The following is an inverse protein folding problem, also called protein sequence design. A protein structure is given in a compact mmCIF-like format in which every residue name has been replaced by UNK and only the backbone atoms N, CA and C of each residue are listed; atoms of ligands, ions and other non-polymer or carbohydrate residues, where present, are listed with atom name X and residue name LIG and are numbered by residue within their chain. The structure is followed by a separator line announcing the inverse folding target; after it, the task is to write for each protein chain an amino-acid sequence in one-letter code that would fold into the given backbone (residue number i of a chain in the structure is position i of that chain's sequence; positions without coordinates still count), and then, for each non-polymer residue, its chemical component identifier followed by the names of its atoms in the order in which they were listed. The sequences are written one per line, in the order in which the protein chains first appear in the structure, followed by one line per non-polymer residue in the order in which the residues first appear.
data_IF_941447524896
#
_entry.id   IF_941447524896
#
_cell.length_a   1.000
_cell.length_b   1.000
_cell.length_c   1.000
_cell.angle_alpha   90.00
_cell.angle_beta   90.00
_cell.angle_gamma   90.00
#
_symmetry.space_group_name_H-M   'P 1'
#
loop_
_entity.id
_entity.type
_entity.pdbx_description
1 polymer ?
#
# COMPACT_ATOMS: atom_id res chain seq x y z
N UNK A 1 -31.59 -11.68 1.58
CA UNK A 1 -30.11 -11.72 1.78
C UNK A 1 -29.32 -12.62 1.12
N UNK A 2 -28.29 -12.11 0.14
CA UNK A 2 -27.52 -12.91 -0.94
C UNK A 2 -27.13 -14.34 -0.24
N UNK A 3 -26.30 -14.07 1.34
CA UNK A 3 -25.76 -15.26 1.86
C UNK A 3 -27.17 -16.39 2.29
N UNK A 4 -27.90 -16.15 2.44
CA UNK A 4 -29.50 -17.39 2.79
C UNK A 4 -29.73 -17.70 1.45
N UNK A 5 -29.64 -17.20 0.05
CA UNK A 5 -29.83 -17.98 -1.16
C UNK A 5 -28.65 -18.58 -1.91
N UNK A 6 -27.31 -17.95 -1.41
CA UNK A 6 -26.46 -18.43 -1.63
C UNK A 6 -25.76 -20.26 -0.91
N UNK A 7 -26.08 -20.03 0.19
CA UNK A 7 -26.02 -21.36 1.64
C UNK A 7 -26.99 -22.14 0.84
N UNK A 8 -28.44 -21.90 0.49
CA UNK A 8 -29.25 -22.88 0.06
C UNK A 8 -29.01 -23.09 -1.46
N UNK A 9 -28.64 -22.61 -2.43
CA UNK A 9 -28.06 -23.10 -3.81
C UNK A 9 -26.98 -24.21 -3.45
N UNK A 10 -26.44 -24.62 -2.59
CA UNK A 10 -25.39 -25.37 -2.10
C UNK A 10 -25.44 -26.01 -1.55
N UNK A 11 -26.97 -26.61 -1.18
CA UNK A 11 -27.17 -27.45 -0.05
C UNK A 11 -27.53 -27.26 1.11
N UNK A 12 -27.65 -26.09 1.31
CA UNK A 12 -28.45 -25.50 3.09
C UNK A 12 -26.82 -26.05 4.30
N UNK A 13 -27.49 -26.20 5.16
CA UNK A 13 -26.43 -26.59 6.23
C UNK A 13 -25.64 -27.72 5.85
N UNK A 14 -26.05 -28.34 5.07
CA UNK A 14 -25.06 -29.86 4.78
C UNK A 14 -23.61 -29.18 4.16
N UNK A 15 -24.30 -28.23 3.60
CA UNK A 15 -23.15 -27.15 3.02
C UNK A 15 -22.35 -27.02 3.99
N UNK A 16 -22.79 -25.74 4.82
CA UNK A 16 -22.08 -24.91 5.56
C UNK A 16 -21.02 -25.67 6.49
N UNK A 17 -21.45 -26.83 6.87
CA UNK A 17 -20.53 -27.87 7.59
C UNK A 17 -19.25 -28.52 6.85
N UNK A 18 -19.27 -27.79 5.30
CA UNK A 18 -17.94 -28.60 5.27
C UNK A 18 -17.10 -27.52 4.80
N UNK A 19 -17.61 -26.31 4.36
CA UNK A 19 -17.23 -24.94 3.89
C UNK A 19 -16.04 -24.41 5.11
N UNK A 20 -14.72 -24.30 4.52
CA UNK A 20 -14.07 -23.89 5.58
C UNK A 20 -14.00 -22.32 5.92
N UNK A 21 -13.58 -21.94 7.08
CA UNK A 21 -13.69 -19.91 7.06
C UNK A 21 -12.49 -19.54 5.44
N UNK A 22 -11.68 -20.08 5.39
CA UNK A 22 -10.69 -19.52 3.93
C UNK A 22 -11.61 -19.22 3.02
N UNK A 23 -12.35 -20.74 2.34
CA UNK A 23 -12.96 -19.96 1.62
C UNK A 23 -14.28 -19.49 2.00
N UNK A 24 -14.92 -19.79 2.66
CA UNK A 24 -15.86 -18.66 3.22
C UNK A 24 -15.13 -17.01 2.59
N UNK A 25 -14.27 -16.75 3.42
CA UNK A 25 -13.52 -15.72 3.23
C UNK A 25 -13.17 -15.09 1.31
N UNK A 26 -12.89 -16.02 0.73
CA UNK A 26 -12.70 -16.30 -0.43
C UNK A 26 -14.34 -15.78 -1.11
N UNK A 27 -15.64 -16.73 -0.85
CA UNK A 27 -16.78 -16.16 -1.86
C UNK A 27 -17.12 -14.43 -1.04
N UNK A 28 -17.17 -14.46 0.28
CA UNK A 28 -17.55 -12.85 0.56
C UNK A 28 -16.39 -12.17 -0.33
N UNK A 29 -15.20 -12.19 -0.44
CA UNK A 29 -14.05 -11.39 -0.92
C UNK A 29 -14.93 -11.42 -3.09
N UNK A 30 -15.51 -12.21 -3.26
CA UNK A 30 -15.68 -12.22 -5.08
C UNK A 30 -17.25 -11.71 -5.19
N UNK A 31 -17.89 -11.87 -4.08
CA UNK A 31 -19.26 -10.92 -3.87
C UNK A 31 -19.04 -9.65 -4.00
N UNK A 32 -18.09 -9.11 -2.91
CA UNK A 32 -18.36 -7.53 -3.07
C UNK A 32 -17.65 -7.09 -3.33
N UNK A 33 -15.91 -7.32 -3.88
CA UNK A 33 -14.85 -7.04 -4.17
C UNK A 33 -14.31 -7.86 -5.22
N UNK A 34 -14.85 -7.21 -6.53
CA UNK A 34 -14.59 -7.83 -7.71
C UNK A 34 -13.32 -8.03 -8.61
N UNK A 35 -13.57 -9.07 -9.31
CA UNK A 35 -11.65 -9.47 -9.30
C UNK A 35 -11.13 -8.15 -9.85
N UNK A 36 -11.81 -7.24 -10.65
CA UNK A 36 -11.27 -5.83 -11.24
C UNK A 36 -11.07 -5.07 -10.50
N UNK A 37 -11.63 -4.45 -9.40
CA UNK A 37 -11.20 -3.39 -8.37
C UNK A 37 -9.76 -4.17 -7.12
N UNK A 38 -9.58 -5.59 -7.48
CA UNK A 38 -8.39 -6.26 -6.65
C UNK A 38 -7.37 -6.29 -7.61
N UNK A 39 -7.77 -6.19 -9.14
CA UNK A 39 -6.39 -5.84 -10.12
C UNK A 39 -6.14 -4.34 -9.93
N UNK A 40 -7.01 -3.18 -9.84
CA UNK A 40 -6.89 -2.00 -9.90
C UNK A 40 -6.38 -2.06 -8.54
N UNK A 41 -6.75 -2.73 -7.48
CA UNK A 41 -5.44 -2.16 -6.30
C UNK A 41 -4.36 -2.39 -6.50
N UNK A 42 -3.84 -3.82 -6.93
CA UNK A 42 -2.61 -4.63 -7.48
C UNK A 42 -1.78 -3.28 -8.52
N UNK A 43 -2.55 -2.90 -9.66
CA UNK A 43 -1.72 -2.35 -9.79
C UNK A 43 -1.04 -1.05 -9.26
N UNK A 44 -2.46 0.20 -8.51
CA UNK A 44 -2.16 1.04 -7.60
C UNK A 44 -0.87 0.95 -6.64
N UNK A 45 -0.79 -0.14 -6.10
CA UNK A 45 0.37 -0.60 -4.70
C UNK A 45 1.41 -0.95 -5.73
N UNK A 46 1.40 -1.29 -6.87
CA UNK A 46 2.65 -1.72 -7.42
C UNK A 46 3.26 -0.33 -8.41
N UNK A 47 2.41 0.81 -8.44
CA UNK A 47 2.65 2.18 -9.19
C UNK A 47 3.03 3.22 -8.11
N UNK A 48 3.14 3.22 -7.10
CA UNK A 48 2.48 3.79 -5.71
C UNK A 48 3.50 4.71 -5.60
N UNK A 49 3.15 6.25 -5.87
CA UNK A 49 4.69 7.01 -5.44
C UNK A 49 3.92 7.80 -4.88
N UNK A 50 4.91 9.04 -4.19
CA UNK A 50 4.94 9.72 -3.26
C UNK A 50 4.61 11.30 -3.98
N UNK A 51 3.43 11.75 -4.47
CA UNK A 51 3.24 13.68 -5.09
C UNK A 51 3.45 14.55 -4.20
N UNK A 52 4.05 15.83 -5.25
CA UNK A 52 4.50 16.77 -4.41
C UNK A 52 3.64 17.46 -3.67
N UNK A 53 2.40 17.12 -3.45
CA UNK A 53 1.84 17.59 -2.77
C UNK A 53 1.51 16.42 -1.12
N UNK A 54 1.63 15.79 -1.35
CA UNK A 54 1.32 14.90 -0.20
C UNK A 54 2.43 14.66 0.83
N UNK A 55 2.10 14.12 2.19
CA UNK A 55 2.93 14.36 3.20
C UNK A 55 3.65 12.89 2.94
N UNK A 56 4.98 12.60 4.14
CA UNK A 56 5.26 11.52 3.81
C UNK A 56 4.20 10.73 4.82
N UNK A 57 3.54 11.25 5.56
CA UNK A 57 2.76 10.53 6.37
C UNK A 57 1.27 10.12 5.79
N UNK A 58 0.62 11.00 4.92
CA UNK A 58 0.15 10.86 4.18
C UNK A 58 0.24 9.05 3.03
N UNK A 59 1.67 9.79 2.67
CA UNK A 59 2.19 8.59 1.51
C UNK A 59 2.23 7.05 1.84
N UNK A 60 2.44 6.74 3.42
CA UNK A 60 2.32 5.68 4.47
C UNK A 60 1.32 5.13 4.51
N UNK A 61 0.34 6.43 5.12
CA UNK A 61 -0.95 5.62 5.47
C UNK A 61 -1.77 5.10 4.14
N UNK A 62 -1.43 6.34 2.77
CA UNK A 62 -1.91 5.28 1.75
C UNK A 62 -1.57 4.19 1.16
N UNK A 63 -0.38 3.92 1.42
CA UNK A 63 0.63 2.63 1.00
C UNK A 63 0.24 1.84 2.25
N UNK A 64 0.16 1.52 3.33
CA UNK A 64 -0.80 0.75 4.33
C UNK A 64 -1.55 -0.15 4.06
N UNK A 65 -2.77 0.67 3.60
CA UNK A 65 -4.18 0.57 3.09
C UNK A 65 -3.85 -0.37 2.34
N UNK A 66 -2.87 0.27 1.23
CA UNK A 66 -3.12 -1.03 -0.59
C UNK A 66 -2.73 -2.16 0.24
N UNK A 67 -1.57 -1.90 0.81
CA UNK A 67 -0.76 -3.30 1.42
C UNK A 67 -1.95 -4.17 2.39
N UNK A 68 -2.50 -4.11 3.17
CA UNK A 68 -3.66 -4.19 3.78
C UNK A 68 -4.49 -4.78 3.45
N UNK A 69 -5.11 -4.30 2.08
CA UNK A 69 -6.19 -4.79 1.11
C UNK A 69 -5.57 -5.92 0.62
N UNK A 70 -4.23 -6.15 0.27
CA UNK A 70 -3.66 -7.35 -0.78
C UNK A 70 -3.50 -8.20 -0.01
N UNK A 71 -2.78 -8.36 1.14
CA UNK A 71 -2.06 -9.30 2.52
C UNK A 71 -1.01 -9.89 2.00
N UNK A 72 -1.29 -11.09 1.55
CA UNK A 72 -0.21 -11.81 1.25
C UNK A 72 0.28 -11.47 -0.59
N UNK A 73 -0.37 -10.92 -0.98
CA UNK A 73 -0.13 -10.25 -2.55
C UNK A 73 0.28 -9.23 -2.40
N UNK A 74 0.69 -8.12 -1.14
CA UNK A 74 1.73 -7.14 -1.03
C UNK A 74 3.00 -7.58 -1.17
N UNK A 75 3.29 -8.84 -0.84
CA UNK A 75 5.28 -9.05 -0.95
C UNK A 75 5.13 -9.05 0.47
N UNK A 76 6.93 -9.67 0.31
CA UNK A 76 7.51 -9.79 1.82
C UNK A 76 7.95 -8.86 2.29
N UNK A 77 7.95 -8.34 3.86
CA UNK A 77 8.23 -7.38 4.58
C UNK A 77 9.64 -6.36 3.49
N UNK A 78 10.55 -6.65 2.96
CA UNK A 78 11.47 -6.30 2.23
C UNK A 78 11.01 -5.85 0.92
N UNK A 79 9.94 -6.71 0.48
CA UNK A 79 9.57 -6.33 -0.85
C UNK A 79 8.84 -5.07 -1.00
N UNK A 80 7.84 -5.30 0.14
CA UNK A 80 7.25 -4.07 0.59
C UNK A 80 8.20 -2.65 1.15
N UNK A 81 9.25 -2.87 1.62
CA UNK A 81 10.07 -1.82 1.83
C UNK A 81 10.52 -1.62 0.80
N UNK A 82 11.30 -2.28 -0.05
CA UNK A 82 11.49 -1.79 -1.54
C UNK A 82 10.76 -1.25 -2.11
N UNK A 83 9.36 -1.09 -2.31
CA UNK A 83 8.08 -0.84 -3.12
C UNK A 83 7.76 0.60 -2.24
N UNK A 84 7.88 0.97 -1.29
CA UNK A 84 7.72 1.93 -0.37
C UNK A 84 8.98 2.62 -1.05
N UNK A 85 10.05 2.37 -0.47
CA UNK A 85 11.65 3.44 -0.68
C UNK A 85 11.18 3.83 -2.21
N UNK A 86 11.13 2.96 -3.09
CA UNK A 86 10.94 3.31 -4.70
C UNK A 86 9.72 4.29 -5.01
N UNK A 87 8.72 4.39 -4.14
CA UNK A 87 7.48 5.08 -4.12
C UNK A 87 7.55 6.39 -3.37
N UNK A 88 9.04 7.12 -2.94
CA UNK A 88 9.00 8.11 -2.27
C UNK A 88 10.18 9.00 -3.40
N UNK A 89 9.63 10.89 -2.78
CA UNK A 89 10.05 11.55 -3.82
C UNK A 89 11.61 11.78 -4.58
N UNK A 90 11.72 11.86 -5.48
CA UNK A 90 13.20 11.51 -6.24
C UNK A 90 14.36 12.37 -5.14
N UNK A 91 14.00 13.38 -4.19
CA UNK A 91 15.55 13.96 -3.28
C UNK A 91 15.63 13.20 -2.47
N UNK A 92 14.03 12.35 -1.46
CA UNK A 92 14.47 11.72 -0.68
C UNK A 92 15.21 10.18 -1.02
N UNK A 93 15.00 9.62 -2.30
CA UNK A 93 15.30 8.61 -2.82
C UNK A 93 16.54 8.52 -2.97
N UNK A 94 16.94 9.87 -3.21
CA UNK A 94 17.98 9.61 -3.79
C UNK A 94 19.49 9.38 -3.08
N UNK A 95 18.86 9.94 -1.50
CA UNK A 95 19.55 9.78 -0.69
C UNK A 95 19.91 8.05 0.08
N UNK A 96 18.14 7.53 0.12
CA UNK A 96 18.24 6.34 0.40
C UNK A 96 18.96 5.12 -0.35
N UNK A 97 19.15 5.48 -1.83
CA UNK A 97 19.05 4.46 -3.18
C UNK A 97 20.11 3.30 -3.13
N UNK A 98 21.46 3.48 -1.60
CA UNK A 98 22.34 2.74 -1.55
C UNK A 98 22.00 1.65 -0.38
N UNK A 99 21.03 2.03 0.19
CA UNK A 99 20.60 1.46 1.69
C UNK A 99 19.23 0.32 1.59
N UNK A 100 19.66 -0.84 2.04
CA UNK A 100 18.40 -2.09 2.10
C UNK A 100 18.39 -1.89 3.47
N UNK A 101 16.42 -1.82 2.92
CA UNK A 101 15.74 -1.95 4.63
C UNK A 101 14.85 -3.34 4.73
N UNK A 102 14.95 -3.94 5.85
CA UNK A 102 14.13 -5.09 5.75
C UNK A 102 12.20 -5.02 6.09
N UNK A 103 12.31 -3.82 7.05
CA UNK A 103 10.47 -3.85 6.93
C UNK A 103 10.73 -1.93 6.49
N UNK A 104 9.30 -1.64 5.89
CA UNK A 104 8.45 -0.29 5.77
C UNK A 104 8.86 1.25 6.71
N UNK A 105 9.17 0.46 8.18
CA UNK A 105 9.31 1.69 8.97
C UNK A 105 11.01 2.01 8.98
N UNK A 106 11.84 1.14 9.02
CA UNK A 106 13.05 1.23 8.86
C UNK A 106 13.40 2.36 7.83
N UNK A 107 12.38 2.51 6.25
CA UNK A 107 12.35 3.09 5.24
C UNK A 107 11.85 4.35 5.31
N UNK A 108 11.14 4.50 6.47
CA UNK A 108 10.14 5.83 6.82
C UNK A 108 10.95 6.16 7.91
N UNK A 109 11.49 5.64 8.98
CA UNK A 109 12.68 5.89 10.01
C UNK A 109 13.47 6.61 8.96
N UNK A 110 14.43 6.37 7.98
CA UNK A 110 15.56 6.70 7.36
C UNK A 110 14.37 8.29 6.69
N UNK A 111 13.82 8.04 5.97
CA UNK A 111 13.54 9.12 5.12
C UNK A 111 13.08 10.24 6.16
N UNK A 112 12.28 10.16 7.35
CA UNK A 112 12.01 10.97 8.56
C UNK A 112 13.47 12.05 8.88
N UNK A 113 14.12 11.27 8.91
CA UNK A 113 15.43 11.51 9.10
C UNK A 113 16.27 12.62 8.47
N UNK A 114 16.09 11.85 7.05
CA UNK A 114 16.72 12.62 6.46
C UNK A 114 16.15 14.16 5.93
N UNK A 115 14.83 14.59 6.09
CA UNK A 115 14.08 15.20 6.05
C UNK A 115 14.51 16.35 7.47
N UNK A 116 14.64 15.91 8.66
CA UNK A 116 14.71 16.69 9.39
C UNK A 116 16.12 17.20 9.32
N UNK A 117 16.89 16.48 8.84
CA UNK A 117 18.53 17.15 8.19
C UNK A 117 18.71 18.16 7.14
N UNK A 118 17.46 18.08 6.76
CA UNK A 118 17.53 18.54 5.39
C UNK A 118 16.23 20.20 5.39
N UNK A 119 15.34 19.66 6.35
CA UNK A 119 14.33 21.01 6.25
C UNK A 119 14.82 22.81 6.30
N UNK A 120 16.47 22.75 6.17
CA UNK A 120 16.94 24.07 6.55
C UNK A 120 17.20 24.57 4.58
N UNK A 121 16.80 23.97 3.58
CA UNK A 121 18.09 24.02 2.41
C UNK A 121 16.45 24.27 1.23
N UNK A 122 15.56 24.21 1.82
CA UNK A 122 13.98 24.52 0.62
C UNK A 122 13.63 25.84 0.91
N UNK A 123 14.32 27.00 1.72
CA UNK A 123 13.63 27.96 2.04
C UNK A 123 14.18 28.63 0.80
N UNK A 124 15.71 28.85 0.25
CA UNK A 124 16.49 29.39 -0.51
C UNK A 124 16.52 29.22 -1.90
N UNK A 125 15.24 29.12 -2.38
CA UNK A 125 15.38 28.31 -4.11
C UNK A 125 13.66 29.50 -4.52
N UNK A 126 13.37 30.70 -3.67
CA UNK A 126 12.54 31.54 -4.55
C UNK A 126 13.58 32.44 -5.41
N UNK A 127 13.57 31.94 -6.32
CA UNK A 127 14.30 33.05 -7.88
C UNK A 127 13.72 34.42 -7.75
N UNK A 128 14.85 35.23 -7.78
CA UNK A 128 13.75 36.78 -7.69
C UNK A 128 13.80 37.18 -8.97
N UNK A 129 12.45 37.15 -9.53
CA UNK A 129 11.31 37.46 -10.83
C UNK A 129 12.24 38.81 -11.13
N UNK A 130 13.14 38.30 -12.22
CA UNK A 130 13.68 39.74 -13.07
C UNK A 130 13.19 40.13 -13.43
N UNK A 131 12.50 41.65 -13.26
CA UNK A 131 11.99 42.64 -14.30
C UNK A 131 12.41 42.65 -15.09
#
# INVERSE_FOLDING_TARGET
AWWKAYKQAKGGDTWLVTVTWADFKKLCLLQFFPRAEQERLKREYHSIRQTSSETSTEFMQRFLRLAGFLGAAAGTEEEQAKNFQWGLRRSTLNHLMCMSYTDVAQVANAARNYKILHERDDVDTERPDKQ
#
